data_IF_001798936240
#
_entry.id   IF_001798936240
#
_cell.length_a   1.000
_cell.length_b   1.000
_cell.length_c   1.000
_cell.angle_alpha   90.00
_cell.angle_beta   90.00
_cell.angle_gamma   90.00
#
_symmetry.space_group_name_H-M   'P 1'
#
loop_
_entity.id
_entity.type
_entity.pdbx_description
1 polymer ?
#
# COMPACT_ATOMS: atom_id res chain seq x y z
N UNK A 1 4.81 7.85 -9.41
CA UNK A 1 3.08 8.22 -9.55
C UNK A 1 3.04 8.55 -11.20
N UNK A 2 3.43 9.29 -12.09
CA UNK A 2 3.42 9.47 -13.44
C UNK A 2 4.26 8.12 -14.31
N UNK A 3 5.35 7.86 -14.26
CA UNK A 3 6.05 6.72 -14.51
C UNK A 3 5.91 5.75 -14.42
N UNK A 4 5.05 5.52 -13.21
CA UNK A 4 4.65 3.66 -12.70
C UNK A 4 3.03 3.91 -13.46
N UNK A 5 2.60 4.73 -14.04
CA UNK A 5 1.45 4.83 -14.75
C UNK A 5 2.18 4.23 -16.04
N UNK A 6 2.94 4.97 -16.26
CA UNK A 6 3.42 4.63 -17.81
C UNK A 6 3.91 3.40 -17.92
N UNK A 7 4.68 2.78 -16.71
CA UNK A 7 5.00 1.07 -16.67
C UNK A 7 4.14 0.47 -16.52
N UNK A 8 3.14 0.96 -16.49
CA UNK A 8 1.47 -0.40 -16.16
C UNK A 8 1.74 -0.93 -14.62
N UNK A 9 2.62 -0.57 -13.70
CA UNK A 9 2.87 -0.80 -12.09
C UNK A 9 1.44 0.04 -11.09
N UNK A 10 0.67 0.59 -11.56
CA UNK A 10 0.00 1.18 -11.08
C UNK A 10 -1.60 1.34 -12.21
N UNK A 11 -2.53 1.17 -12.11
CA UNK A 11 -3.05 0.78 -12.84
C UNK A 11 -4.90 1.55 -12.07
N UNK A 12 -6.20 1.67 -12.87
CA UNK A 12 -7.18 2.50 -12.36
C UNK A 12 -7.83 0.68 -12.55
N UNK A 13 -8.49 0.79 -11.09
CA UNK A 13 -9.10 -0.10 -11.20
C UNK A 13 -10.53 -0.23 -11.38
N UNK A 14 -11.37 0.85 -12.02
CA UNK A 14 -12.45 0.83 -13.07
C UNK A 14 -12.04 1.87 -14.05
N UNK A 15 -12.36 1.33 -15.25
CA UNK A 15 -12.50 2.21 -16.55
C UNK A 15 -13.72 3.44 -16.71
N UNK A 16 -14.30 3.15 -16.29
CA UNK A 16 -15.56 3.77 -16.20
C UNK A 16 -15.98 4.56 -14.49
N UNK A 17 -16.18 5.92 -14.07
CA UNK A 17 -16.19 6.15 -13.29
C UNK A 17 -17.41 5.66 -12.91
N UNK A 18 -17.93 4.96 -11.60
CA UNK A 18 -18.88 4.15 -10.67
C UNK A 18 -19.30 4.47 -9.68
N UNK A 19 -20.28 4.67 -9.19
CA UNK A 19 -20.87 4.95 -7.74
C UNK A 19 -21.05 3.96 -6.95
N UNK A 20 -20.42 2.93 -7.07
CA UNK A 20 -20.20 1.41 -6.36
C UNK A 20 -18.76 1.86 -5.68
N UNK A 21 -18.90 1.82 -4.75
CA UNK A 21 -17.93 1.70 -3.46
C UNK A 21 -17.97 0.94 -2.35
N UNK A 22 -16.36 0.04 -2.99
CA UNK A 22 -16.12 -1.20 -2.38
C UNK A 22 -14.94 -0.93 -1.33
N UNK A 23 -15.51 -1.08 -0.06
CA UNK A 23 -14.52 -1.06 1.40
C UNK A 23 -13.51 -2.00 0.96
N UNK A 24 -12.32 -1.52 0.91
CA UNK A 24 -11.06 -2.40 0.69
C UNK A 24 -10.33 -2.26 2.31
N UNK A 25 -9.41 -3.50 2.86
CA UNK A 25 -9.00 -3.41 3.70
C UNK A 25 -7.61 -3.64 3.54
N UNK A 26 -6.51 -2.92 3.76
CA UNK A 26 -4.97 -3.47 3.93
C UNK A 26 -4.67 -4.22 4.96
N UNK A 27 -3.99 -4.81 4.60
CA UNK A 27 -3.26 -5.19 6.03
C UNK A 27 -1.95 -5.62 6.00
N UNK A 28 -1.30 -5.05 6.65
CA UNK A 28 0.58 -5.13 6.93
C UNK A 28 1.15 -6.45 7.49
N UNK A 29 2.21 -7.17 7.16
CA UNK A 29 2.69 -8.14 7.59
C UNK A 29 4.11 -7.60 8.11
N UNK A 30 4.33 -8.04 8.83
CA UNK A 30 6.33 -8.13 9.24
C UNK A 30 6.43 -9.65 9.32
N UNK A 31 7.44 -9.83 8.77
CA UNK A 31 7.70 -11.15 8.83
C UNK A 31 8.42 -11.41 10.19
N UNK A 32 8.72 -12.83 10.67
CA UNK A 32 9.12 -13.50 11.85
C UNK A 32 10.83 -13.08 11.80
N UNK A 33 11.34 -13.31 10.45
CA UNK A 33 12.98 -12.73 10.84
C UNK A 33 12.87 -11.49 10.52
N UNK A 34 14.09 -10.81 11.09
CA UNK A 34 14.48 -9.13 11.33
C UNK A 34 14.28 -8.73 9.95
N UNK A 35 13.81 -7.29 9.25
CA UNK A 35 13.51 -6.74 8.28
C UNK A 35 14.85 -5.84 7.82
N UNK A 36 15.38 -5.34 6.65
CA UNK A 36 16.42 -4.31 6.28
C UNK A 36 16.13 -3.53 7.47
N UNK A 37 17.17 -2.37 7.74
CA UNK A 37 16.89 -1.28 8.52
C UNK A 37 15.75 -0.45 8.62
N UNK A 38 15.87 -0.17 7.24
CA UNK A 38 15.15 1.09 6.25
C UNK A 38 13.57 0.44 6.18
N UNK A 39 13.53 -0.93 6.20
CA UNK A 39 12.37 -1.23 6.38
C UNK A 39 11.61 -1.58 7.67
N UNK A 40 12.12 -1.55 8.61
CA UNK A 40 11.87 -1.53 9.90
C UNK A 40 11.20 -0.21 10.74
N UNK A 41 11.79 0.63 10.03
CA UNK A 41 11.95 2.55 9.81
C UNK A 41 10.66 2.71 9.96
N UNK A 42 10.17 2.01 8.47
CA UNK A 42 8.94 2.08 7.92
C UNK A 42 8.16 1.73 8.77
N UNK A 43 8.24 0.38 9.39
CA UNK A 43 7.28 -0.06 10.06
C UNK A 43 6.80 0.20 11.63
N UNK A 44 7.99 0.92 11.93
CA UNK A 44 7.89 2.06 12.89
C UNK A 44 6.74 2.69 13.01
N UNK A 45 7.02 3.62 11.85
CA UNK A 45 5.56 4.74 11.13
C UNK A 45 4.32 4.49 11.30
N UNK A 46 3.81 2.83 10.22
CA UNK A 46 3.29 2.50 9.78
C UNK A 46 2.42 2.49 11.37
N UNK A 47 2.91 1.69 12.07
CA UNK A 47 2.52 1.00 13.62
C UNK A 47 1.59 1.97 14.61
N UNK A 48 2.74 2.59 14.56
CA UNK A 48 3.03 4.09 15.37
C UNK A 48 0.96 4.95 15.34
N UNK A 49 0.98 4.97 14.04
CA UNK A 49 -0.02 6.06 13.54
C UNK A 49 -1.57 5.30 13.01
N UNK A 50 -1.89 4.03 13.94
CA UNK A 50 -2.51 2.61 14.32
C UNK A 50 -3.31 3.60 15.27
N UNK A 51 -3.36 4.55 16.46
CA UNK A 51 -3.55 4.25 17.26
C UNK A 51 -5.06 5.74 17.07
#
# INVERSE_FOLDING_TARGET
ARQDIEAKTIVTAAEKESNLWVPIEIRLYRPAKRMPPDAEELWEIFVEEQI
#
